data_IF_356694862725
#
_entry.id   IF_356694862725
#
_cell.length_a   1.000
_cell.length_b   1.000
_cell.length_c   1.000
_cell.angle_alpha   90.00
_cell.angle_beta   90.00
_cell.angle_gamma   90.00
#
_symmetry.space_group_name_H-M   'P 1'
#
loop_
_entity.id
_entity.type
_entity.pdbx_description
1 polymer ?
#
# COMPACT_ATOMS: atom_id res chain seq x y z
N UNK A 1 10.64 -19.40 -7.26
CA UNK A 1 9.14 -19.38 -7.79
C UNK A 1 8.74 -18.10 -8.67
N UNK A 2 8.11 -18.36 -10.10
CA UNK A 2 8.18 -17.19 -10.96
C UNK A 2 6.65 -17.04 -10.63
N UNK A 3 6.56 -15.47 -10.55
CA UNK A 3 4.85 -15.35 -10.72
C UNK A 3 4.34 -15.59 -11.58
N UNK A 4 2.80 -15.98 -11.50
CA UNK A 4 2.22 -16.59 -12.65
C UNK A 4 2.03 -15.06 -13.83
N UNK A 5 2.33 -15.14 -15.00
CA UNK A 5 2.28 -14.35 -16.23
C UNK A 5 1.22 -13.26 -16.61
N UNK A 6 0.00 -13.70 -15.47
CA UNK A 6 -1.37 -12.74 -15.47
C UNK A 6 -1.21 -11.85 -14.22
N UNK A 7 -0.29 -12.10 -13.00
CA UNK A 7 -0.24 -10.68 -12.29
C UNK A 7 1.26 -10.09 -12.81
N UNK A 8 2.12 -10.53 -13.90
CA UNK A 8 3.18 -9.48 -14.61
C UNK A 8 3.08 -8.51 -14.80
N UNK A 9 1.94 -8.07 -15.42
CA UNK A 9 1.16 -6.63 -15.74
C UNK A 9 0.63 -5.70 -14.68
N UNK A 10 0.35 -6.30 -13.85
CA UNK A 10 -0.55 -5.54 -12.97
C UNK A 10 0.25 -3.92 -11.97
N UNK A 11 1.17 -4.09 -11.88
CA UNK A 11 1.80 -3.55 -11.33
C UNK A 11 3.50 -3.19 -11.32
N UNK A 12 3.54 -2.51 -12.53
CA UNK A 12 5.33 -1.87 -12.29
C UNK A 12 5.61 -0.61 -11.59
N UNK A 13 5.63 -1.02 -10.33
CA UNK A 13 6.07 -0.15 -8.73
C UNK A 13 7.24 -0.75 -7.98
N UNK A 14 8.11 -0.35 -7.03
CA UNK A 14 8.61 -0.85 -5.92
C UNK A 14 8.82 0.42 -5.19
N UNK A 15 8.73 0.23 -4.15
CA UNK A 15 9.14 1.15 -3.22
C UNK A 15 10.70 1.64 -2.73
N UNK A 16 11.32 0.78 -3.54
CA UNK A 16 13.05 0.96 -3.21
C UNK A 16 13.41 -0.15 -1.70
N UNK A 17 12.67 -0.62 -1.25
CA UNK A 17 13.20 -1.06 -0.55
C UNK A 17 12.59 -2.91 -0.57
N UNK A 18 13.62 -3.88 -0.73
CA UNK A 18 13.03 -4.95 -1.31
C UNK A 18 12.30 -6.15 0.00
N UNK A 19 12.00 -5.71 0.90
CA UNK A 19 11.47 -6.33 2.16
C UNK A 19 9.93 -6.09 1.66
N UNK A 20 10.00 -4.64 1.73
CA UNK A 20 8.78 -4.09 1.62
C UNK A 20 7.82 -4.69 0.71
N UNK A 21 8.55 -4.26 -0.41
CA UNK A 21 8.14 -5.41 -2.03
C UNK A 21 8.08 -6.64 -2.20
N UNK A 22 8.61 -7.34 -1.43
CA UNK A 22 8.05 -8.99 -1.01
C UNK A 22 7.35 -9.09 -0.26
N UNK A 23 6.13 -8.43 0.67
CA UNK A 23 5.56 -8.17 1.56
C UNK A 23 4.26 -8.02 0.79
N UNK A 24 4.43 -7.30 0.23
CA UNK A 24 3.12 -6.86 -0.78
C UNK A 24 2.66 -7.60 -2.14
N UNK A 25 3.90 -8.40 -2.61
CA UNK A 25 3.74 -9.13 -3.67
C UNK A 25 3.75 -10.58 -2.64
N UNK A 26 4.06 -10.94 -1.88
CA UNK A 26 3.18 -12.14 -1.68
C UNK A 26 2.19 -11.67 -1.30
N UNK A 27 1.11 -10.54 -0.68
CA UNK A 27 0.01 -10.70 -0.74
C UNK A 27 -1.02 -10.61 -2.05
N UNK A 28 -0.21 -10.22 -2.93
CA UNK A 28 -0.89 -10.09 -4.33
C UNK A 28 -1.24 -11.51 -5.19
N UNK A 29 -0.06 -12.31 -4.56
CA UNK A 29 -0.05 -14.01 -4.81
C UNK A 29 -1.00 -14.54 -4.16
N UNK A 30 -1.52 -14.11 -2.85
CA UNK A 30 -2.04 -14.90 -2.33
C UNK A 30 -3.70 -14.69 -2.50
N UNK A 31 -4.15 -14.08 -3.35
CA UNK A 31 -5.54 -13.68 -3.31
C UNK A 31 -5.34 -13.43 -5.24
N UNK A 32 -6.85 -13.88 -5.96
CA UNK A 32 -7.20 -13.03 -7.07
C UNK A 32 -8.08 -12.03 -6.47
N UNK A 33 -8.76 -11.84 -5.96
CA UNK A 33 -9.45 -10.37 -5.23
C UNK A 33 -8.55 -9.60 -5.49
N UNK A 34 -8.78 -8.47 -6.19
CA UNK A 34 -7.43 -7.58 -6.75
C UNK A 34 -7.87 -6.28 -5.92
N UNK A 35 -9.16 -6.22 -4.97
CA UNK A 35 -9.45 -5.51 -4.16
C UNK A 35 -8.99 -5.39 -2.87
N UNK A 36 -8.23 -6.84 -2.47
CA UNK A 36 -7.13 -7.30 -1.25
C UNK A 36 -5.93 -7.14 -1.82
N UNK A 37 -5.71 -6.70 -2.74
CA UNK A 37 -4.00 -6.64 -2.79
C UNK A 37 -3.41 -5.38 -1.96
N UNK A 38 -2.68 -5.43 -1.32
CA UNK A 38 -1.64 -4.61 -0.88
C UNK A 38 -1.43 -3.30 -1.89
N UNK A 39 -1.11 -2.12 -1.70
CA UNK A 39 -0.37 -1.13 -2.40
C UNK A 39 0.48 -0.34 -2.21
N UNK A 40 2.04 -0.45 -2.50
CA UNK A 40 2.45 0.63 -2.27
C UNK A 40 2.37 2.20 -2.93
N UNK A 41 1.87 3.45 -1.95
CA UNK A 41 1.93 4.40 -2.19
C UNK A 41 3.18 5.40 -1.97
N UNK A 42 3.32 6.34 -3.25
CA UNK A 42 4.36 7.13 -3.32
C UNK A 42 4.20 8.11 -2.45
N UNK A 43 5.02 8.62 -1.36
CA UNK A 43 5.09 9.99 -0.32
C UNK A 43 4.07 10.99 -0.93
N UNK A 44 4.71 11.58 -2.29
CA UNK A 44 4.82 12.05 -3.06
C UNK A 44 3.14 12.48 -3.37
N UNK A 45 2.54 11.55 -3.59
CA UNK A 45 1.23 11.19 -3.73
C UNK A 45 -0.12 12.01 -2.73
N UNK A 46 0.66 12.12 -1.41
CA UNK A 46 0.02 12.00 -0.21
C UNK A 46 0.14 14.06 0.06
N UNK A 47 -0.69 14.69 0.45
CA UNK A 47 -0.56 15.78 0.66
C UNK A 47 -1.22 16.56 2.36
N UNK A 48 -0.96 17.75 2.70
CA UNK A 48 -2.10 17.83 3.62
C UNK A 48 -1.10 17.06 4.80
N UNK A 49 -0.25 16.63 4.76
CA UNK A 49 -0.17 15.26 6.55
C UNK A 49 0.05 16.57 7.84
N UNK A 50 -0.95 16.09 8.36
CA UNK A 50 -0.98 16.29 9.82
C UNK A 50 -1.15 15.72 10.84
N UNK A 51 -0.02 15.87 11.80
CA UNK A 51 -0.21 14.96 12.86
C UNK A 51 -1.49 14.84 13.83
N UNK A 52 -2.07 14.21 13.90
CA UNK A 52 -2.88 13.69 14.95
C UNK A 52 -2.37 13.37 16.42
N UNK A 53 -2.14 12.29 16.76
CA UNK A 53 -1.98 11.62 17.96
C UNK A 53 -0.53 10.54 18.16
N UNK A 54 0.45 11.00 19.00
CA UNK A 54 1.30 9.90 19.31
C UNK A 54 0.46 8.86 20.29
N UNK A 55 1.03 7.56 20.17
CA UNK A 55 0.87 6.20 20.69
C UNK A 55 1.92 5.46 20.66
N UNK A 56 1.92 4.31 21.72
CA UNK A 56 2.86 3.82 22.36
C UNK A 56 4.10 2.87 21.49
N UNK A 57 3.81 2.69 19.77
CA UNK A 57 4.17 2.29 19.45
C UNK A 57 4.63 2.88 17.97
N UNK A 58 4.08 4.22 18.36
CA UNK A 58 4.55 5.33 16.45
C UNK A 58 3.37 6.64 17.05
N UNK A 59 3.18 7.47 15.77
CA UNK A 59 2.69 8.26 15.56
C UNK A 59 1.48 8.17 14.44
N UNK A 60 0.48 9.34 14.63
CA UNK A 60 -0.88 8.98 13.48
C UNK A 60 -0.85 10.12 12.77
N UNK A 61 -1.23 10.71 12.09
CA UNK A 61 -1.24 11.35 11.11
C UNK A 61 -2.42 11.31 10.50
N UNK A 62 -3.18 12.19 9.84
CA UNK A 62 -3.77 12.18 8.70
C UNK A 62 -3.40 12.72 6.96
N UNK A 63 -3.52 12.72 6.54
CA UNK A 63 -3.41 12.75 4.67
C UNK A 63 -4.63 13.02 3.73
N UNK A 64 -4.47 13.65 2.87
CA UNK A 64 -5.00 13.60 1.52
C UNK A 64 -4.38 13.10 0.59
N UNK A 65 -4.57 11.98 0.30
CA UNK A 65 -4.36 10.88 -0.91
C UNK A 65 -5.01 11.63 -2.11
N UNK A 66 -4.19 12.20 -2.87
CA UNK A 66 -4.25 12.41 -4.14
C UNK A 66 -5.03 11.65 -5.45
N UNK A 67 -4.89 10.75 -5.29
CA UNK A 67 -5.39 9.50 -5.94
C UNK A 67 -6.50 9.09 -5.21
N UNK A 68 -6.32 8.39 -4.03
CA UNK A 68 -7.45 7.81 -3.54
C UNK A 68 -7.04 6.25 -3.87
N UNK A 69 -7.99 5.33 -3.46
CA UNK A 69 -7.91 4.03 -4.01
C UNK A 69 -8.02 3.58 -5.44
N UNK A 70 -7.39 2.67 -5.55
CA UNK A 70 -7.57 1.92 -6.92
C UNK A 70 -8.97 1.05 -6.96
N UNK A 71 -9.71 1.02 -8.11
CA UNK A 71 -10.71 0.42 -8.59
C UNK A 71 -10.35 -0.35 -9.81
N UNK A 72 -10.35 -2.04 -9.47
CA UNK A 72 -9.64 -2.39 -10.40
C UNK A 72 -11.31 -3.32 -10.76
N UNK A 73 -11.21 -3.29 -12.28
CA UNK A 73 -12.52 -4.13 -12.99
C UNK A 73 -11.31 -5.36 -13.76
N UNK A 74 -10.63 -5.30 -13.94
CA UNK A 74 -9.56 -6.64 -14.46
C UNK A 74 -8.52 -5.98 -14.83
N UNK A 75 -7.55 -7.15 -14.50
CA UNK A 75 -5.95 -6.77 -14.37
C UNK A 75 -5.43 -6.80 -15.97
N UNK A 76 -5.86 -8.16 -16.74
CA UNK A 76 -5.47 -8.37 -18.01
C UNK A 76 -5.97 -7.23 -19.11
N UNK A 77 -7.22 -6.36 -18.61
CA UNK A 77 -7.33 -4.83 -19.58
C UNK A 77 -6.69 -3.63 -19.50
N UNK A 78 -5.83 -3.71 -18.00
CA UNK A 78 -5.67 -2.55 -17.65
C UNK A 78 -6.49 -1.15 -17.42
N UNK A 79 -7.48 -2.10 -17.48
CA UNK A 79 -8.43 -0.64 -16.63
C UNK A 79 -8.62 -0.52 -14.93
N UNK A 80 -7.20 0.08 -14.86
CA UNK A 80 -7.39 0.35 -13.48
C UNK A 80 -7.98 1.84 -13.12
N UNK A 81 -8.80 2.70 -12.49
CA UNK A 81 -9.48 3.52 -11.95
C UNK A 81 -9.02 4.19 -10.74
N UNK A 82 -9.34 5.14 -10.06
CA UNK A 82 -9.10 5.20 -9.05
C UNK A 82 -10.29 6.31 -8.42
N UNK A 83 -10.65 5.95 -6.72
CA UNK A 83 -11.61 7.15 -6.51
C UNK A 83 -11.59 8.25 -6.70
N UNK A 84 -10.41 8.86 -6.67
CA UNK A 84 -9.82 10.16 -6.60
C UNK A 84 -9.94 10.57 -5.00
N UNK A 85 -9.35 12.49 -4.91
CA UNK A 85 -8.75 12.34 -3.55
C UNK A 85 -9.78 11.98 -2.58
N UNK A 86 -8.89 11.49 -1.35
CA UNK A 86 -9.10 11.06 -0.33
C UNK A 86 -8.73 11.27 1.09
N UNK A 87 -9.58 11.21 1.62
CA UNK A 87 -8.75 11.32 3.23
C UNK A 87 -8.17 10.14 4.18
N UNK A 88 -6.98 9.91 4.35
CA UNK A 88 -6.39 8.68 4.82
C UNK A 88 -5.65 9.01 6.24
N UNK A 89 -5.67 7.73 6.56
CA UNK A 89 -4.60 7.94 8.51
C UNK A 89 -3.41 6.81 7.87
N UNK A 90 -2.29 7.52 8.45
CA UNK A 90 -0.93 6.44 8.23
C UNK A 90 -0.43 6.96 9.35
N UNK A 91 -0.12 5.36 9.88
CA UNK A 91 0.32 5.33 10.97
C UNK A 91 1.85 4.77 10.79
N UNK A 92 2.82 6.02 11.76
CA UNK A 92 4.46 5.82 11.52
C UNK A 92 4.99 4.72 12.68
N UNK A 93 5.88 3.65 12.42
CA UNK A 93 6.57 3.50 13.43
C UNK A 93 7.86 4.11 14.14
N UNK A 94 7.79 4.16 15.07
CA UNK A 94 9.48 4.46 14.97
C UNK A 94 10.68 3.78 15.32
N UNK A 95 10.60 2.53 15.20
CA UNK A 95 12.01 2.04 14.59
C UNK A 95 11.99 1.25 13.55
N UNK A 96 12.43 1.75 12.38
CA UNK A 96 12.41 1.14 10.98
C UNK A 96 13.19 -0.71 11.11
N UNK A 97 13.25 -1.29 12.35
CA UNK A 97 14.20 -2.52 12.12
C UNK A 97 13.23 -3.35 12.74
N UNK A 98 12.05 -2.96 13.30
CA UNK A 98 10.84 -3.92 13.58
C UNK A 98 9.47 -3.48 12.23
N UNK A 99 10.04 -3.95 11.32
CA UNK A 99 8.85 -4.43 10.08
C UNK A 99 8.32 -5.59 10.77
N UNK A 100 8.14 -6.13 11.42
CA UNK A 100 7.95 -7.45 12.57
C UNK A 100 6.17 -7.63 11.93
N UNK A 101 5.69 -9.29 11.36
CA UNK A 101 4.62 -9.35 11.28
C UNK A 101 3.40 -9.05 12.37
N UNK A 102 4.02 -8.38 13.42
CA UNK A 102 2.99 -8.08 14.53
C UNK A 102 2.20 -6.70 14.37
N UNK A 103 3.42 -5.48 13.87
CA UNK A 103 2.83 -4.38 13.74
C UNK A 103 1.63 -4.66 12.75
N UNK A 104 1.88 -5.75 11.56
CA UNK A 104 0.92 -5.50 10.49
C UNK A 104 -0.14 -6.29 10.83
N UNK A 105 -0.49 -7.13 11.89
CA UNK A 105 -1.97 -7.90 12.28
C UNK A 105 -2.35 -7.20 13.69
N UNK A 106 -2.24 -6.16 13.92
CA UNK A 106 -3.42 -4.99 14.44
C UNK A 106 -4.62 -4.76 14.26
#
# INVERSE_FOLDING_TARGET
>A
MQQPPELQNCCNWTSGNAAIDEIIRRTQLQTRDFSKHWEWIDPQRLESITHFKDGGFGSVYVAAWKDGRRNYKNCTINEMTRSGPMLVVLKTTHDFDECSPAFLNE
#
